data_IF_250841549714
#
_entry.id   IF_250841549714
#
_cell.length_a   1.000
_cell.length_b   1.000
_cell.length_c   1.000
_cell.angle_alpha   90.00
_cell.angle_beta   90.00
_cell.angle_gamma   90.00
#
_symmetry.space_group_name_H-M   'P 1'
#
loop_
_entity.id
_entity.type
_entity.pdbx_description
1 polymer ?
#
# COMPACT_ATOMS: atom_id res chain seq x y z
N UNK A 1 58.03 -39.01 -25.72
CA UNK A 1 57.09 -38.07 -26.36
C UNK A 1 56.30 -39.42 -26.09
N UNK A 2 55.37 -40.11 -24.78
CA UNK A 2 54.42 -40.84 -24.73
C UNK A 2 53.84 -40.99 -23.43
N UNK A 3 53.81 -39.63 -22.73
CA UNK A 3 53.14 -39.48 -21.40
C UNK A 3 52.69 -38.26 -21.05
N UNK A 4 51.76 -37.95 -22.24
CA UNK A 4 50.69 -36.98 -22.72
C UNK A 4 49.13 -37.04 -22.24
N UNK A 5 49.29 -38.81 -22.95
CA UNK A 5 47.81 -39.14 -23.24
C UNK A 5 47.45 -40.13 -22.29
N UNK A 6 48.10 -40.95 -21.67
CA UNK A 6 47.59 -41.78 -20.64
C UNK A 6 46.83 -40.42 -19.60
N UNK A 7 47.02 -39.44 -19.31
CA UNK A 7 46.98 -38.51 -17.78
C UNK A 7 45.30 -37.83 -18.66
N UNK A 8 45.44 -37.71 -19.93
CA UNK A 8 44.04 -37.41 -20.27
C UNK A 8 42.91 -38.40 -20.23
N UNK A 9 43.12 -39.72 -20.54
CA UNK A 9 42.18 -40.40 -20.75
C UNK A 9 41.74 -41.19 -19.03
N UNK A 10 42.43 -40.49 -17.75
CA UNK A 10 42.31 -40.84 -16.68
C UNK A 10 40.79 -39.90 -16.19
N UNK A 11 41.31 -38.67 -16.64
CA UNK A 11 39.93 -37.64 -15.85
C UNK A 11 38.65 -37.68 -16.52
N UNK A 12 38.25 -38.42 -17.67
CA UNK A 12 37.31 -38.58 -18.28
C UNK A 12 36.51 -39.78 -17.60
N UNK A 13 37.09 -40.30 -16.91
CA UNK A 13 36.21 -41.80 -15.95
C UNK A 13 36.49 -41.78 -15.12
N UNK A 14 36.46 -40.43 -14.01
CA UNK A 14 35.97 -39.68 -12.69
C UNK A 14 34.36 -38.76 -12.90
N UNK A 15 33.70 -38.95 -13.76
CA UNK A 15 32.57 -38.21 -14.07
C UNK A 15 31.21 -39.20 -14.17
N UNK A 16 31.51 -40.49 -14.36
CA UNK A 16 30.41 -41.19 -14.09
C UNK A 16 29.92 -41.11 -12.55
N UNK A 17 29.30 -40.61 -11.93
CA UNK A 17 28.74 -40.20 -10.06
C UNK A 17 28.05 -39.64 -10.59
N UNK A 18 27.60 -38.66 -10.78
CA UNK A 18 25.95 -38.04 -10.08
C UNK A 18 24.61 -38.01 -10.50
N UNK A 19 24.27 -38.95 -11.06
CA UNK A 19 22.96 -39.00 -11.48
C UNK A 19 22.03 -38.62 -9.80
N UNK A 20 21.50 -37.33 -9.87
CA UNK A 20 20.24 -37.02 -8.58
C UNK A 20 20.57 -36.32 -7.88
N UNK A 21 20.87 -34.70 -8.26
CA UNK A 21 19.58 -33.49 -7.37
C UNK A 21 20.53 -32.32 -8.30
N UNK A 22 19.24 -31.92 -9.47
CA UNK A 22 19.65 -30.68 -9.21
C UNK A 22 18.06 -30.33 -10.08
N UNK A 23 17.25 -30.63 -9.24
CA UNK A 23 16.03 -29.91 -9.76
C UNK A 23 15.83 -28.64 -8.98
N UNK A 24 15.33 -27.58 -9.55
CA UNK A 24 14.28 -26.73 -9.30
C UNK A 24 15.57 -25.24 -8.15
N UNK A 25 15.65 -24.01 -8.68
CA UNK A 25 15.47 -23.08 -8.18
C UNK A 25 16.23 -21.74 -9.15
N UNK A 26 15.66 -21.44 -10.32
CA UNK A 26 16.53 -20.34 -10.76
C UNK A 26 15.09 -19.43 -11.11
N UNK A 27 14.55 -18.78 -10.64
CA UNK A 27 13.29 -18.01 -10.42
C UNK A 27 13.67 -16.85 -9.60
N UNK A 28 14.24 -17.01 -8.71
CA UNK A 28 14.59 -15.61 -7.60
C UNK A 28 14.93 -14.45 -8.39
N UNK A 29 15.65 -14.26 -9.23
CA UNK A 29 16.33 -13.42 -9.73
C UNK A 29 15.34 -11.79 -10.58
N UNK A 30 14.57 -13.26 -11.10
CA UNK A 30 13.16 -12.79 -11.80
C UNK A 30 12.24 -11.60 -10.76
N UNK A 31 11.66 -12.49 -9.77
CA UNK A 31 11.19 -12.15 -8.47
C UNK A 31 11.55 -10.69 -8.25
N UNK A 32 12.85 -11.01 -7.97
CA UNK A 32 13.46 -9.77 -6.91
C UNK A 32 13.45 -8.77 -7.76
N UNK A 33 13.34 -8.73 -9.12
CA UNK A 33 13.08 -7.69 -10.18
C UNK A 33 12.22 -7.06 -10.32
N UNK A 34 11.11 -7.55 -10.56
CA UNK A 34 9.59 -7.54 -10.31
C UNK A 34 8.98 -6.65 -8.81
N UNK A 35 9.71 -7.09 -7.90
CA UNK A 35 9.51 -6.94 -6.53
C UNK A 35 10.48 -5.28 -6.50
N UNK A 36 11.35 -5.26 -6.64
CA UNK A 36 12.09 -3.73 -6.80
C UNK A 36 11.73 -2.79 -7.82
N UNK A 37 11.07 -3.54 -8.88
CA UNK A 37 9.86 -2.40 -9.90
C UNK A 37 8.56 -2.31 -9.77
N UNK A 38 8.52 -3.23 -8.73
CA UNK A 38 6.76 -2.93 -8.34
C UNK A 38 7.01 -1.40 -6.75
N UNK A 39 8.14 -2.03 -6.66
CA UNK A 39 8.33 -0.64 -4.96
C UNK A 39 9.26 0.45 -5.72
N UNK A 40 10.04 0.34 -6.57
CA UNK A 40 10.23 1.85 -7.57
C UNK A 40 8.90 2.52 -8.08
N UNK A 41 7.71 2.32 -8.22
CA UNK A 41 6.48 2.85 -8.36
C UNK A 41 6.14 3.44 -7.08
N UNK A 42 6.28 3.71 -6.36
CA UNK A 42 5.64 4.39 -4.35
C UNK A 42 6.28 5.80 -4.32
N UNK A 43 7.54 5.84 -4.74
CA UNK A 43 7.80 6.89 -4.78
C UNK A 43 7.68 8.08 -5.29
N UNK A 44 7.40 7.51 -6.95
CA UNK A 44 6.66 8.66 -7.92
C UNK A 44 4.97 8.84 -7.74
N UNK A 45 4.40 7.86 -6.82
CA UNK A 45 3.27 7.84 -6.58
C UNK A 45 3.25 8.67 -5.49
N UNK A 46 4.09 8.31 -4.48
CA UNK A 46 4.03 9.37 -3.05
C UNK A 46 4.59 11.02 -3.67
N UNK A 47 5.26 11.16 -4.46
CA UNK A 47 5.60 11.94 -4.74
C UNK A 47 4.36 13.41 -5.49
N UNK A 48 3.70 12.35 -6.78
CA UNK A 48 2.83 13.09 -7.09
C UNK A 48 1.38 13.02 -6.42
N UNK A 49 1.16 12.49 -5.78
CA UNK A 49 0.39 13.01 -4.62
C UNK A 49 0.47 14.31 -3.53
N UNK A 50 1.45 14.17 -3.25
CA UNK A 50 2.69 15.46 -2.35
C UNK A 50 1.71 16.86 -2.96
N UNK A 51 2.10 16.81 -4.45
CA UNK A 51 2.18 18.04 -5.23
C UNK A 51 0.54 18.54 -5.32
N UNK A 52 -0.45 17.59 -4.73
CA UNK A 52 -1.92 18.05 -4.67
C UNK A 52 -2.47 18.26 -3.34
N UNK A 53 -1.68 18.23 -2.40
CA UNK A 53 -1.92 18.74 -1.39
C UNK A 53 -1.70 20.56 -0.79
N UNK A 54 -2.60 20.83 -0.37
CA UNK A 54 -2.72 22.21 0.00
C UNK A 54 -1.91 22.89 0.58
N UNK A 55 -1.52 24.11 0.40
CA UNK A 55 -0.27 24.84 0.96
C UNK A 55 -0.07 24.68 2.47
N UNK A 56 1.03 24.67 2.87
CA UNK A 56 1.02 24.11 4.43
C UNK A 56 0.48 22.51 4.88
N UNK A 57 0.86 21.58 4.18
CA UNK A 57 0.24 20.61 4.44
C UNK A 57 1.32 20.13 5.39
N UNK A 58 1.09 18.79 6.72
CA UNK A 58 1.86 18.35 7.21
C UNK A 58 2.28 16.58 6.90
N UNK A 59 1.03 15.76 6.39
CA UNK A 59 0.95 14.94 6.80
C UNK A 59 -0.52 15.00 5.46
N UNK A 60 -0.03 13.67 4.45
CA UNK A 60 -1.21 13.08 4.13
C UNK A 60 -1.37 11.62 3.79
N UNK A 61 -2.10 10.73 3.85
CA UNK A 61 -2.93 9.52 3.52
C UNK A 61 -3.79 9.12 2.32
N UNK A 62 -3.26 8.17 1.25
CA UNK A 62 -3.80 7.81 0.81
C UNK A 62 -4.44 6.11 0.76
N UNK A 63 -5.52 5.76 0.41
CA UNK A 63 -6.07 4.51 0.03
C UNK A 63 -6.55 4.31 -1.29
N UNK A 64 -5.30 2.85 -1.79
CA UNK A 64 -6.18 2.81 -2.84
C UNK A 64 -6.81 1.52 -2.64
N UNK A 65 -7.94 0.84 -3.36
CA UNK A 65 -8.88 -0.40 -3.40
C UNK A 65 -8.83 -0.69 -4.41
N UNK A 66 -8.15 -1.33 -5.80
CA UNK A 66 -8.21 -1.86 -7.00
C UNK A 66 -8.26 -3.22 -7.20
N UNK A 67 -9.06 -3.44 -7.74
CA UNK A 67 -9.75 -5.00 -8.90
C UNK A 67 -9.34 -5.04 -10.24
N UNK A 68 -9.44 -5.62 -11.39
CA UNK A 68 -9.40 -5.69 -12.33
C UNK A 68 -10.53 -4.59 -13.05
N UNK A 69 -11.97 -4.51 -12.44
CA UNK A 69 -13.07 -3.97 -12.68
C UNK A 69 -13.70 -2.62 -12.70
N UNK A 70 -12.67 -2.65 -11.06
CA UNK A 70 -13.17 -1.58 -10.17
C UNK A 70 -12.50 -0.94 -9.61
N UNK A 71 -12.60 0.09 -9.10
CA UNK A 71 -11.19 1.14 -8.31
C UNK A 71 -12.50 1.88 -7.19
N UNK A 72 -11.14 2.37 -5.97
CA UNK A 72 -11.71 3.28 -5.24
C UNK A 72 -10.26 4.12 -4.69
N UNK A 73 -10.22 5.21 -4.70
CA UNK A 73 -9.15 6.15 -3.95
C UNK A 73 -9.67 7.48 -3.47
N UNK A 74 -9.46 7.52 -1.98
CA UNK A 74 -9.22 8.37 -1.22
C UNK A 74 -7.91 9.07 -0.75
N UNK A 75 -7.62 10.03 -0.99
CA UNK A 75 -6.43 11.16 -0.37
C UNK A 75 -7.13 12.06 0.52
N UNK A 76 -6.25 12.06 1.71
CA UNK A 76 -6.47 13.15 2.80
C UNK A 76 -5.37 13.60 3.23
N UNK A 77 -5.18 14.78 2.94
CA UNK A 77 -4.12 16.04 4.02
C UNK A 77 -4.57 16.64 5.30
N UNK A 78 -3.74 16.27 6.09
CA UNK A 78 -3.69 17.18 7.20
C UNK A 78 -2.91 18.34 7.22
N UNK A 79 -2.94 19.64 8.08
CA UNK A 79 -2.48 20.57 8.76
C UNK A 79 -2.54 20.80 9.77
N UNK A 80 -1.49 20.75 10.68
CA UNK A 80 -2.34 20.55 12.52
C UNK A 80 -2.88 19.26 12.69
N UNK A 81 -4.15 20.30 13.12
CA UNK A 81 -5.48 19.07 13.31
C UNK A 81 -6.52 19.65 12.11
N UNK A 82 -6.54 20.49 11.31
CA UNK A 82 -7.75 20.33 9.99
C UNK A 82 -6.90 18.97 8.61
N UNK A 83 -7.66 18.87 8.73
CA UNK A 83 -7.86 17.77 7.32
C UNK A 83 -9.11 18.12 5.92
N UNK A 84 -7.87 17.98 4.79
CA UNK A 84 -9.00 18.20 3.79
C UNK A 84 -8.65 17.09 2.74
N UNK A 85 -10.11 16.88 2.24
CA UNK A 85 -9.97 15.65 1.30
C UNK A 85 -9.49 16.05 -0.20
N UNK A 86 -9.14 15.35 -1.08
CA UNK A 86 -8.83 15.48 -2.63
C UNK A 86 -8.95 14.10 -3.29
N UNK A 87 -9.66 14.66 -4.66
CA UNK A 87 -9.36 13.80 -5.62
C UNK A 87 -8.04 13.20 -6.38
N UNK A 88 -8.03 11.85 -6.17
CA UNK A 88 -6.92 11.24 -6.96
C UNK A 88 -7.27 11.16 -8.54
N UNK A 89 -6.10 12.35 -9.00
CA UNK A 89 -6.07 12.04 -11.00
C UNK A 89 -6.17 11.04 -11.61
N UNK A 90 -6.69 10.65 -13.05
CA UNK A 90 -6.35 9.32 -13.09
C UNK A 90 -4.73 9.18 -13.64
N UNK A 91 -4.14 10.10 -14.07
CA UNK A 91 -2.67 9.92 -14.41
C UNK A 91 -2.25 8.81 -13.35
N UNK A 92 -2.16 9.43 -11.77
CA UNK A 92 -1.68 8.75 -10.40
C UNK A 92 -2.51 7.35 -10.74
N UNK A 93 -4.14 7.69 -10.22
CA UNK A 93 -4.26 5.71 -10.81
C UNK A 93 -3.40 5.16 -11.36
N UNK A 94 -3.43 5.53 -12.65
CA UNK A 94 -2.38 4.47 -13.47
C UNK A 94 -1.57 4.09 -13.01
N UNK A 95 -0.29 4.93 -12.47
CA UNK A 95 0.90 4.21 -11.65
C UNK A 95 0.13 3.65 -10.86
N UNK A 96 -0.36 3.08 -10.13
CA UNK A 96 -1.15 2.64 -9.02
C UNK A 96 -1.41 1.18 -9.84
N UNK A 97 -2.47 1.18 -10.92
CA UNK A 97 -2.54 0.13 -11.69
C UNK A 97 -1.29 -0.96 -12.16
N UNK A 98 -0.77 0.04 -12.42
CA UNK A 98 0.67 -0.39 -13.00
C UNK A 98 1.72 -1.56 -11.96
N UNK A 99 1.57 -0.69 -10.61
CA UNK A 99 2.19 -1.20 -9.61
C UNK A 99 1.44 -2.56 -9.05
N UNK A 100 0.39 -2.72 -8.77
CA UNK A 100 -0.83 -3.54 -8.64
C UNK A 100 -0.59 -5.15 -10.04
N UNK A 101 -0.59 -4.12 -11.14
CA UNK A 101 -0.05 -5.44 -12.05
C UNK A 101 1.30 -6.01 -11.69
N UNK A 102 2.13 -5.32 -11.58
CA UNK A 102 3.56 -5.83 -11.24
C UNK A 102 3.66 -6.80 -9.55
N UNK A 103 2.57 -6.20 -8.55
CA UNK A 103 2.68 -7.12 -7.84
C UNK A 103 1.88 -7.99 -7.62
N UNK A 104 0.88 -8.40 -9.23
CA UNK A 104 0.28 -9.56 -9.11
C UNK A 104 1.12 -10.86 -9.83
N UNK A 105 2.56 -10.71 -10.26
CA UNK A 105 3.36 -11.34 -10.93
C UNK A 105 4.12 -11.64 -9.85
N UNK A 106 4.31 -11.82 -8.06
CA UNK A 106 4.85 -12.24 -7.30
C UNK A 106 3.98 -13.24 -6.68
N UNK A 107 4.66 -13.71 -6.00
CA UNK A 107 3.93 -15.50 -5.21
C UNK A 107 2.67 -14.87 -4.72
N UNK A 108 2.78 -13.73 -3.66
CA UNK A 108 1.47 -12.87 -3.15
C UNK A 108 0.02 -12.76 -3.43
N UNK A 109 0.30 -12.55 -4.98
CA UNK A 109 -0.08 -12.23 -5.79
C UNK A 109 -0.49 -10.29 -6.03
N UNK A 110 -1.62 -9.43 -6.56
CA UNK A 110 -2.24 -8.37 -6.57
C UNK A 110 -2.53 -7.86 -4.87
N UNK A 111 -2.27 -6.91 -4.09
CA UNK A 111 -2.75 -6.50 -3.37
C UNK A 111 -4.28 -6.02 -3.35
N UNK A 112 -5.35 -6.11 -2.19
CA UNK A 112 -6.51 -5.66 -2.31
C UNK A 112 -6.65 -4.13 -2.00
N UNK A 113 -5.75 -3.64 -1.42
CA UNK A 113 -5.44 -2.55 -0.18
C UNK A 113 -4.36 -1.86 -0.41
N UNK A 114 -3.51 -0.82 -1.54
CA UNK A 114 -2.90 0.13 -1.26
C UNK A 114 -2.97 0.70 0.33
N UNK A 115 -1.96 1.54 1.23
CA UNK A 115 -2.33 2.29 1.88
C UNK A 115 -0.81 3.12 2.05
N UNK A 116 -0.80 4.05 1.74
CA UNK A 116 0.26 5.28 1.70
C UNK A 116 0.12 6.46 2.95
N UNK A 117 1.34 6.34 3.67
CA UNK A 117 0.84 7.63 4.38
C UNK A 117 2.46 8.87 4.36
N UNK A 118 2.86 9.70 3.76
CA UNK A 118 3.55 10.64 4.26
C UNK A 118 3.46 11.59 5.36
N UNK A 119 4.59 11.86 6.09
CA UNK A 119 4.48 12.58 6.95
C UNK A 119 5.96 13.12 6.15
N UNK A 120 5.84 15.07 6.56
CA UNK A 120 6.62 15.73 5.67
C UNK A 120 6.85 16.76 7.19
N UNK A 121 8.24 17.05 7.69
CA UNK A 121 8.49 18.17 9.12
C UNK A 121 9.53 19.06 8.43
N UNK A 122 9.38 20.38 8.67
CA UNK A 122 10.58 21.37 8.14
C UNK A 122 11.97 20.83 8.73
N UNK A 123 12.96 20.85 7.72
CA UNK A 123 14.07 20.37 7.65
C UNK A 123 14.50 18.71 8.20
N UNK A 124 13.38 18.12 7.89
CA UNK A 124 13.84 16.43 7.16
C UNK A 124 12.91 16.18 6.37
N UNK A 125 13.66 14.99 5.78
CA UNK A 125 13.60 13.84 4.89
C UNK A 125 11.60 13.74 4.95
N UNK A 126 11.05 13.82 3.84
CA UNK A 126 9.27 13.04 3.92
C UNK A 126 9.81 11.36 4.33
N UNK A 127 8.84 11.17 5.87
CA UNK A 127 8.73 9.56 5.81
C UNK A 127 7.79 9.12 5.12
N UNK A 128 7.93 8.50 4.59
CA UNK A 128 7.06 7.48 3.47
C UNK A 128 6.46 6.07 4.08
N UNK A 129 5.56 5.86 4.67
CA UNK A 129 5.41 4.59 4.93
C UNK A 129 3.80 3.62 4.31
N UNK A 130 4.55 2.63 3.79
CA UNK A 130 3.46 1.81 3.16
C UNK A 130 2.82 0.33 3.31
N UNK A 131 2.01 0.24 3.22
CA UNK A 131 1.47 -0.96 3.45
C UNK A 131 0.48 -1.77 2.66
N UNK A 132 0.29 -3.21 2.05
CA UNK A 132 -0.81 -3.51 1.84
C UNK A 132 -1.37 -4.62 2.04
N UNK A 133 -2.80 -4.63 1.88
CA UNK A 133 -3.71 -4.90 2.81
C UNK A 133 -4.16 -6.70 1.46
N UNK A 134 -4.02 -7.79 1.62
CA UNK A 134 -4.26 -8.86 1.26
C UNK A 134 -5.72 -9.53 1.35
N UNK A 135 -5.91 -8.70 2.27
CA UNK A 135 -7.87 -9.10 3.14
C UNK A 135 -7.75 -10.08 3.91
N UNK A 136 -6.72 -10.04 4.92
CA UNK A 136 -6.78 -10.61 6.01
C UNK A 136 -7.58 -10.44 7.54
N UNK A 137 -8.47 -9.21 6.90
CA UNK A 137 -10.21 -8.93 7.37
C UNK A 137 -10.58 -7.88 6.47
N UNK A 138 -12.36 -8.45 6.67
CA UNK A 138 -12.82 -6.94 6.15
C UNK A 138 -12.65 -5.78 5.65
N UNK A 139 -12.20 -5.51 4.22
CA UNK A 139 -12.30 -4.05 3.70
C UNK A 139 -13.52 -3.23 4.50
N UNK A 140 -12.94 -2.18 5.10
CA UNK A 140 -13.74 -1.02 5.47
C UNK A 140 -14.97 -0.31 4.52
N UNK A 141 -16.06 -0.04 4.90
CA UNK A 141 -17.17 -0.23 3.95
C UNK A 141 -16.40 1.32 2.76
N UNK A 142 -16.07 2.04 3.37
CA UNK A 142 -15.38 3.59 2.37
C UNK A 142 -14.82 3.04 1.47
N UNK A 143 -13.80 1.75 1.30
CA UNK A 143 -12.96 0.96 0.61
C UNK A 143 -13.60 0.22 0.19
N UNK A 144 -14.61 -0.79 0.04
CA UNK A 144 -15.38 -1.93 -0.21
C UNK A 144 -15.81 -1.43 -1.64
N UNK A 145 -15.36 -2.26 -2.43
CA UNK A 145 -16.18 -2.23 -3.96
C UNK A 145 -17.17 -2.99 -4.01
N UNK A 146 -17.85 -3.34 -4.57
CA UNK A 146 -19.05 -4.07 -5.32
C UNK A 146 -18.41 -5.90 -5.54
N UNK A 147 -19.19 -6.55 -4.94
CA UNK A 147 -18.62 -7.76 -4.70
C UNK A 147 -18.33 -8.44 -6.30
N UNK A 148 -19.32 -7.50 -7.38
CA UNK A 148 -18.65 -8.59 -9.01
C UNK A 148 -17.67 -8.06 -9.23
N UNK A 149 -16.65 -6.88 -8.45
CA UNK A 149 -15.28 -6.80 -8.57
C UNK A 149 -14.48 -7.07 -8.51
N UNK A 150 -14.79 -8.04 -7.09
CA UNK A 150 -14.04 -9.08 -6.39
C UNK A 150 -13.86 -10.39 -7.16
N UNK A 151 -15.20 -11.06 -7.57
CA UNK A 151 -15.40 -11.93 -8.57
C UNK A 151 -14.71 -11.57 -9.64
N UNK A 152 -14.27 -10.88 -10.61
CA UNK A 152 -13.60 -10.43 -11.63
C UNK A 152 -12.23 -10.60 -11.73
N UNK A 153 -11.70 -10.23 -10.26
CA UNK A 153 -10.67 -10.31 -9.94
C UNK A 153 -9.83 -11.14 -9.33
N UNK A 154 -10.80 -12.18 -8.63
CA UNK A 154 -10.32 -13.68 -8.72
C UNK A 154 -10.32 -14.22 -9.43
N UNK A 155 -11.23 -14.27 -10.53
CA UNK A 155 -11.31 -14.93 -11.83
C UNK A 155 -10.33 -14.96 -12.74
N UNK A 156 -9.42 -13.48 -12.51
CA UNK A 156 -8.54 -12.62 -13.63
C UNK A 156 -7.50 -13.26 -12.74
N UNK A 157 -7.16 -13.47 -11.06
CA UNK A 157 -5.70 -13.49 -10.43
C UNK A 157 -6.53 -14.76 -9.60
N UNK A 158 -6.02 -15.80 -10.13
CA UNK A 158 -6.65 -17.21 -9.15
C UNK A 158 -6.21 -16.74 -7.75
N UNK A 159 -6.09 -17.33 -6.70
CA UNK A 159 -5.21 -17.16 -5.62
C UNK A 159 -5.07 -18.87 -4.51
N UNK A 160 -4.36 -19.25 -4.08
CA UNK A 160 -4.51 -20.44 -3.42
C UNK A 160 -5.09 -20.52 -2.25
N UNK A 161 -5.36 -19.18 -1.51
CA UNK A 161 -6.52 -19.14 -0.30
C UNK A 161 -7.05 -17.50 -1.06
N UNK A 162 -8.68 -17.93 -0.84
CA UNK A 162 -9.17 -16.52 -0.76
C UNK A 162 -9.90 -16.35 0.81
N UNK A 163 -9.73 -15.25 1.69
CA UNK A 163 -9.99 -15.08 3.10
C UNK A 163 -12.11 -14.91 3.07
N UNK A 164 -12.30 -16.14 4.03
CA UNK A 164 -13.64 -16.39 4.71
C UNK A 164 -14.85 -15.31 4.48
N UNK A 165 -14.29 -14.50 4.82
CA UNK A 165 -15.51 -13.16 4.39
C UNK A 165 -15.38 -12.77 3.12
N UNK A 166 -14.50 -12.72 2.31
CA UNK A 166 -14.88 -12.25 1.08
C UNK A 166 -14.91 -13.31 -0.01
N UNK A 167 -14.71 -14.56 0.58
CA UNK A 167 -15.87 -15.62 -0.24
C UNK A 167 -17.51 -15.01 0.15
N UNK A 168 -17.16 -15.06 1.51
CA UNK A 168 -19.28 -14.79 1.68
C UNK A 168 -19.52 -13.47 1.16
N UNK A 169 -18.78 -12.35 1.13
CA UNK A 169 -18.95 -11.05 0.37
C UNK A 169 -19.60 -11.30 -0.72
N UNK A 170 -18.59 -11.94 -1.95
CA UNK A 170 -18.81 -12.54 -3.48
C UNK A 170 -20.25 -13.28 -3.56
N UNK A 171 -20.13 -14.55 -2.63
CA UNK A 171 -21.65 -15.29 -2.60
C UNK A 171 -22.97 -14.33 -2.74
N UNK A 172 -22.83 -13.52 -1.68
CA UNK A 172 -24.16 -12.28 -0.93
C UNK A 172 -24.80 -11.72 -2.67
N UNK A 173 -23.75 -11.42 -3.14
CA UNK A 173 -24.43 -11.15 -4.72
C UNK A 173 -25.18 -11.89 -5.60
N UNK A 174 -24.56 -13.46 -5.83
CA UNK A 174 -25.37 -14.22 -6.59
C UNK A 174 -26.53 -14.87 -5.69
N UNK A 175 -26.92 -14.08 -4.34
CA UNK A 175 -28.05 -14.48 -3.58
C UNK A 175 -29.42 -13.52 -4.17
N UNK A 176 -28.61 -12.62 -3.97
CA UNK A 176 -29.72 -11.36 -4.46
C UNK A 176 -30.56 -11.92 -5.63
N UNK A 177 -29.73 -12.52 -6.73
CA UNK A 177 -30.32 -13.06 -8.19
C UNK A 177 -31.22 -14.00 -8.53
N UNK A 178 -31.32 -14.32 -7.42
CA UNK A 178 -32.14 -16.00 -7.37
C UNK A 178 -33.16 -15.41 -6.74
N UNK A 179 -34.38 -15.35 -7.63
CA UNK A 179 -35.48 -14.98 -7.38
C UNK A 179 -35.96 -15.99 -6.45
N UNK A 180 -36.03 -15.81 -5.32
CA UNK A 180 -36.75 -16.79 -4.14
C UNK A 180 -37.90 -17.06 -5.11
N UNK A 181 -37.81 -18.88 -4.88
CA UNK A 181 -38.32 -19.93 -6.02
C UNK A 181 -39.74 -19.51 -5.11
N UNK A 182 -40.48 -18.99 -5.65
CA UNK A 182 -42.40 -19.05 -4.90
C UNK A 182 -42.58 -19.85 -4.36
N UNK A 183 -42.34 -19.98 -3.34
CA UNK A 183 -42.76 -21.09 -2.52
C UNK A 183 -44.48 -20.60 -2.01
N UNK A 184 -45.20 -21.02 -2.72
CA UNK A 184 -46.68 -20.77 -3.27
C UNK A 184 -47.41 -20.63 -1.34
N UNK A 185 -47.96 -19.66 -1.15
CA UNK A 185 -48.11 -19.29 0.14
C UNK A 185 -50.05 -20.40 -0.42
N UNK A 186 -49.83 -21.50 0.70
CA UNK A 186 -51.15 -21.96 0.22
C UNK A 186 -52.07 -20.93 0.63
N UNK A 187 -53.28 -21.54 -0.74
CA UNK A 187 -54.20 -20.64 -0.66
C UNK A 187 -55.69 -20.67 0.46
N UNK A 188 -55.58 -20.11 1.05
CA UNK A 188 -56.85 -20.24 2.30
C UNK A 188 -58.40 -19.59 1.11
N UNK A 189 -59.05 -20.58 0.85
CA UNK A 189 -60.36 -19.94 0.79
C UNK A 189 -61.34 -18.84 1.61
N UNK A 190 -61.49 -17.54 0.29
CA UNK A 190 -61.89 -16.28 0.75
C UNK A 190 -63.42 -16.18 1.23
N UNK A 191 -63.40 -15.99 2.82
CA UNK A 191 -64.68 -15.81 3.23
C UNK A 191 -64.76 -14.09 2.61
N UNK A 192 -66.65 -13.87 2.54
CA UNK A 192 -66.87 -12.54 2.15
C UNK A 192 -66.63 -11.13 3.36
N UNK A 193 -66.30 -10.29 2.40
CA UNK A 193 -66.59 -8.86 3.16
C UNK A 193 -67.98 -8.85 4.18
N UNK A 194 -67.44 -7.61 5.02
CA UNK A 194 -69.04 -6.75 5.73
C UNK A 194 -67.75 -4.99 6.45
N UNK A 195 -67.99 -4.69 5.45
CA UNK A 195 -67.57 -2.87 5.64
C UNK A 195 -67.44 -2.81 7.81
N UNK A 196 -66.57 -1.86 7.43
CA UNK A 196 -66.15 -1.23 8.79
C UNK A 196 -64.96 -0.09 8.89
N UNK A 197 -65.29 1.12 8.70
CA UNK A 197 -64.96 2.15 9.05
C UNK A 197 -63.32 2.67 8.84
N UNK A 198 -62.94 3.98 8.63
CA UNK A 198 -61.81 4.93 8.18
C UNK A 198 -61.42 5.18 9.08
N UNK A 199 -60.71 5.78 10.04
CA UNK A 199 -60.25 6.63 11.02
C UNK A 199 -58.15 6.64 11.17
N UNK A 200 -57.90 8.10 11.95
CA UNK A 200 -57.21 8.48 11.12
C UNK A 200 -55.72 8.48 11.68
N UNK A 201 -54.54 9.00 10.56
CA UNK A 201 -52.90 9.19 10.86
C UNK A 201 -52.90 9.74 12.12
N UNK A 202 -51.77 8.94 12.27
CA UNK A 202 -51.38 9.37 13.81
C UNK A 202 -49.45 9.62 13.16
N UNK A 203 -48.94 10.79 12.85
CA UNK A 203 -47.57 11.61 12.59
C UNK A 203 -46.67 10.60 13.46
N UNK A 204 -45.85 9.88 13.53
CA UNK A 204 -44.40 9.91 14.06
C UNK A 204 -42.95 10.34 13.36
N UNK A 205 -42.21 11.11 14.40
CA UNK A 205 -41.34 12.26 13.82
C UNK A 205 -39.87 10.82 14.46
N UNK A 206 -39.59 10.08 13.48
CA UNK A 206 -38.69 9.67 13.56
C UNK A 206 -36.85 10.21 13.94
N UNK A 207 -36.61 10.85 14.89
CA UNK A 207 -35.25 11.33 15.25
C UNK A 207 -33.90 10.99 13.63
N UNK A 208 -33.54 11.54 12.99
CA UNK A 208 -32.23 11.31 12.31
C UNK A 208 -31.35 11.68 13.57
N UNK A 209 -30.49 10.28 14.30
CA UNK A 209 -28.92 10.24 14.54
C UNK A 209 -28.32 10.14 13.35
N UNK A 210 -27.80 10.74 12.70
CA UNK A 210 -25.98 11.18 12.37
C UNK A 210 -25.17 10.74 13.33
N UNK A 211 -25.15 9.42 13.16
CA UNK A 211 -24.21 8.74 13.91
C UNK A 211 -22.66 9.17 13.04
N UNK A 212 -22.09 9.95 13.14
CA UNK A 212 -20.69 10.57 12.42
C UNK A 212 -19.95 8.74 13.19
N UNK A 213 -19.12 8.49 12.13
CA UNK A 213 -18.45 7.58 12.45
C UNK A 213 -17.04 7.62 12.57
N UNK A 214 -16.49 7.66 13.75
CA UNK A 214 -14.97 7.92 13.71
C UNK A 214 -14.16 7.32 12.82
N UNK A 215 -13.46 7.65 12.14
CA UNK A 215 -12.76 7.02 10.76
C UNK A 215 -11.53 6.50 11.26
N UNK A 216 -11.34 4.95 11.57
CA UNK A 216 -10.34 3.98 12.10
C UNK A 216 -9.00 4.14 10.75
N UNK A 217 -8.17 5.32 11.06
CA UNK A 217 -7.29 5.75 10.54
C UNK A 217 -6.45 4.86 10.95
N UNK A 218 -5.39 4.17 10.67
CA UNK A 218 -4.06 4.19 12.00
C UNK A 218 -3.71 5.30 12.17
N UNK A 219 -3.56 5.52 13.44
CA UNK A 219 -2.84 6.88 13.96
C UNK A 219 -1.60 5.64 14.26
N UNK A 220 -0.74 6.28 13.18
CA UNK A 220 0.80 4.91 13.55
C UNK A 220 1.49 5.48 14.69
N UNK A 221 1.22 4.41 15.66
CA UNK A 221 1.64 3.87 16.79
C UNK A 221 3.06 3.47 16.81
N UNK A 222 4.02 4.20 16.60
CA UNK A 222 5.28 4.37 16.25
C UNK A 222 6.02 3.20 16.31
N UNK A 223 6.09 1.84 15.22
CA UNK A 223 7.02 0.99 16.11
C UNK A 223 7.93 0.92 16.10
N UNK A 224 8.40 0.64 17.23
CA UNK A 224 10.02 0.77 18.08
C UNK A 224 10.30 -0.03 17.17
N UNK A 225 11.01 -0.34 15.98
CA UNK A 225 11.93 -1.05 15.51
C UNK A 225 12.98 -0.73 16.45
N UNK A 226 13.57 -2.50 17.42
CA UNK A 226 14.85 -2.43 18.11
C UNK A 226 15.76 -2.16 17.20
N UNK A 227 16.88 -0.91 17.85
CA UNK A 227 17.76 -0.88 16.77
C UNK A 227 18.54 -1.39 17.68
N UNK A 228 18.83 -2.76 17.23
CA UNK A 228 19.94 -3.50 17.46
C UNK A 228 21.58 -2.57 17.22
N UNK A 229 21.94 -2.59 18.39
CA UNK A 229 23.27 -1.73 18.59
C UNK A 229 24.75 -2.82 17.95
N UNK A 230 24.47 -2.58 16.78
CA UNK A 230 26.46 -2.84 16.32
C UNK A 230 27.35 -1.74 17.03
N UNK A 231 27.91 -2.03 18.06
CA UNK A 231 28.62 -1.52 18.63
C UNK A 231 30.04 -1.82 17.70
N UNK A 232 30.14 -1.05 16.56
CA UNK A 232 31.63 -1.12 15.98
C UNK A 232 32.64 -0.37 16.86
N UNK A 233 33.31 -0.93 17.52
CA UNK A 233 34.43 -0.33 18.10
C UNK A 233 35.86 -0.27 17.37
N UNK A 234 35.75 1.34 17.19
CA UNK A 234 37.20 1.93 16.52
C UNK A 234 38.13 1.81 17.12
N UNK A 235 39.00 0.73 17.39
CA UNK A 235 40.77 0.72 17.67
C UNK A 235 41.27 1.36 16.51
N UNK A 236 41.77 2.66 16.86
CA UNK A 236 42.84 3.54 16.51
C UNK A 236 43.91 2.71 16.47
N UNK A 237 44.93 2.13 15.45
CA UNK A 237 46.43 1.96 15.74
C UNK A 237 46.78 3.00 16.61
N UNK A 238 47.67 2.94 16.51
CA UNK A 238 49.32 3.51 17.30
C UNK A 238 50.31 4.09 16.08
N UNK A 239 50.69 5.20 16.25
CA UNK A 239 51.82 6.03 15.62
C UNK A 239 51.54 7.24 14.45
N UNK A 240 50.88 8.04 14.93
CA UNK A 240 50.88 9.06 14.51
C UNK A 240 51.50 10.11 15.20
N UNK A 241 52.32 10.76 14.97
CA UNK A 241 53.16 12.04 15.81
C UNK A 241 52.42 13.36 15.13
N UNK A 242 51.67 13.90 16.20
CA UNK A 242 51.83 15.54 15.98
C UNK A 242 53.04 16.14 15.60
N UNK A 243 53.36 17.13 15.28
CA UNK A 243 54.13 18.82 15.22
C UNK A 243 53.15 19.69 15.38
N UNK A 244 53.76 20.16 16.07
CA UNK A 244 53.01 21.71 17.17
C UNK A 244 53.54 22.73 16.12
N UNK A 245 52.32 23.70 16.46
CA UNK A 245 52.93 25.24 16.39
C UNK A 245 52.01 25.82 15.15
N UNK A 246 50.82 26.45 14.78
CA UNK A 246 51.42 28.18 14.42
C UNK A 246 50.51 28.89 15.12
N UNK A 247 50.74 29.97 15.98
CA UNK A 247 50.04 31.29 16.67
C UNK A 247 49.60 31.87 15.00
N UNK A 248 48.95 32.91 14.99
CA UNK A 248 49.00 34.24 14.81
C UNK A 248 47.31 34.17 13.91
N UNK A 249 46.37 35.60 14.89
CA UNK A 249 46.46 36.73 14.66
C UNK A 249 45.65 37.32 13.89
N UNK A 250 44.35 38.28 14.63
CA UNK A 250 43.48 38.96 13.24
C UNK A 250 44.22 40.27 12.67
N UNK A 251 43.75 40.89 11.99
CA UNK A 251 42.85 42.38 12.49
C UNK A 251 41.91 42.52 11.38
N UNK A 252 40.70 43.29 12.46
CA UNK A 252 40.58 44.53 12.42
C UNK A 252 40.38 46.02 11.79
N UNK A 253 38.88 46.69 11.29
CA UNK A 253 38.53 47.24 10.29
C UNK A 253 38.98 47.21 9.16
N UNK A 254 38.31 48.01 8.28
CA UNK A 254 37.04 49.02 8.02
C UNK A 254 36.07 49.07 6.71
N UNK A 255 35.14 49.64 6.66
CA UNK A 255 34.62 50.16 5.39
C UNK A 255 33.33 50.62 5.28
N UNK A 256 32.82 52.07 5.81
CA UNK A 256 31.45 52.40 5.58
C UNK A 256 32.06 53.24 4.43
N UNK A 257 30.80 53.00 3.61
CA UNK A 257 30.31 53.77 2.89
C UNK A 257 28.63 53.92 2.13
N UNK A 258 28.69 55.60 2.50
CA UNK A 258 27.19 55.70 2.53
C UNK A 258 26.25 55.79 1.03
N UNK A 259 24.96 55.38 1.13
CA UNK A 259 24.49 56.45 0.27
C UNK A 259 23.97 57.83 0.42
N UNK A 260 23.59 58.74 -0.84
CA UNK A 260 22.18 58.25 -1.29
C UNK A 260 21.67 59.11 -2.64
N UNK A 261 20.92 58.55 -3.70
CA UNK A 261 19.55 59.18 -3.98
C UNK A 261 19.92 59.99 -5.98
N UNK A 262 18.88 60.00 -6.57
CA UNK A 262 18.93 60.63 -7.78
C UNK A 262 18.77 61.91 -8.58
N UNK A 263 19.11 61.89 -9.57
CA UNK A 263 18.33 63.10 -10.36
C UNK A 263 17.45 62.44 -11.44
#
# INVERSE_FOLDING_TARGET
MADLRDEVLRLDSASEGSAGISSFTIDAPAEEAVASRAAGLIGPIAQQLAQLGPPGWDRFAAVFSFTVSGEVAQLRFWTGKRSTEARVPEQIALLVRRQRHLAAQMPAGPWWRLLLTVSHSAGTNAQVATDYDYGDHPIPDDDLLTPEHYRDDLAAYPRAHTPAWLTAYVASAGAALRPARHRRPPVRPRGRPTSGKIGPRRHRPGRSRSRNPRPWWPLARGTRTTRRNLRRTRRRPPGWRSPAGCRSSTPKSAGQASTPTPR
#
